data_IF_416131163292
#
_entry.id   IF_416131163292
#
_cell.length_a   1.000
_cell.length_b   1.000
_cell.length_c   1.000
_cell.angle_alpha   90.00
_cell.angle_beta   90.00
_cell.angle_gamma   90.00
#
_symmetry.space_group_name_H-M   'P 1'
#
loop_
_entity.id
_entity.type
_entity.pdbx_description
1 polymer ?
#
# COMPACT_ATOMS: atom_id res chain seq x y z
N UNK A 1 12.20 -38.45 -76.47
CA UNK A 1 11.27 -37.50 -75.69
C UNK A 1 11.49 -37.59 -73.95
N UNK A 2 12.10 -36.42 -73.28
CA UNK A 2 12.20 -36.33 -72.04
C UNK A 2 11.12 -35.53 -71.26
N UNK A 3 10.48 -36.00 -70.44
CA UNK A 3 9.81 -35.30 -69.57
C UNK A 3 10.45 -34.67 -68.67
N UNK A 4 10.26 -33.11 -68.56
CA UNK A 4 11.10 -32.66 -67.20
C UNK A 4 9.91 -32.44 -66.07
N UNK A 5 10.51 -33.18 -64.70
CA UNK A 5 9.18 -33.28 -63.73
C UNK A 5 9.89 -31.54 -63.30
N UNK A 6 9.27 -30.70 -63.08
CA UNK A 6 9.37 -29.49 -61.94
C UNK A 6 9.05 -29.79 -60.78
N UNK A 7 9.71 -29.75 -59.48
CA UNK A 7 9.69 -29.84 -58.23
C UNK A 7 9.38 -28.53 -57.81
N UNK A 8 8.16 -28.57 -57.48
CA UNK A 8 7.68 -26.84 -56.69
C UNK A 8 8.02 -26.95 -55.11
N UNK A 9 8.90 -26.64 -54.84
CA UNK A 9 9.32 -26.62 -53.31
C UNK A 9 8.33 -24.82 -52.77
N UNK A 10 7.47 -25.71 -51.69
CA UNK A 10 6.93 -24.61 -50.77
C UNK A 10 7.27 -24.65 -49.70
N UNK A 11 8.06 -22.84 -50.01
CA UNK A 11 8.28 -22.19 -48.54
C UNK A 11 6.93 -21.97 -47.60
N UNK A 12 7.26 -22.74 -46.42
CA UNK A 12 6.12 -22.30 -45.49
C UNK A 12 7.05 -21.72 -44.52
N UNK A 13 6.67 -20.14 -44.63
CA UNK A 13 6.54 -18.94 -43.67
C UNK A 13 5.99 -19.38 -42.34
N UNK A 14 6.71 -20.32 -41.21
CA UNK A 14 5.97 -20.17 -39.85
C UNK A 14 6.56 -18.87 -39.61
N UNK A 15 5.56 -18.43 -39.36
CA UNK A 15 5.02 -17.02 -38.09
C UNK A 15 5.48 -17.58 -36.92
N UNK A 16 6.47 -17.39 -36.41
CA UNK A 16 7.08 -17.28 -34.89
C UNK A 16 5.71 -16.24 -33.99
N UNK A 17 4.66 -16.56 -33.27
CA UNK A 17 3.88 -15.56 -32.82
C UNK A 17 4.88 -15.49 -31.48
N UNK A 18 5.66 -14.91 -31.03
CA UNK A 18 6.16 -14.70 -29.54
C UNK A 18 4.87 -13.87 -28.99
N UNK A 19 4.20 -14.29 -28.23
CA UNK A 19 3.51 -13.27 -27.21
C UNK A 19 4.00 -13.34 -26.05
N UNK A 20 4.44 -12.25 -25.74
CA UNK A 20 5.53 -11.21 -24.77
C UNK A 20 3.61 -11.28 -23.71
N UNK A 21 3.75 -12.15 -22.51
CA UNK A 21 2.97 -12.01 -21.72
C UNK A 21 3.47 -10.73 -20.97
N UNK A 22 3.10 -9.81 -21.19
CA UNK A 22 3.01 -8.16 -20.63
C UNK A 22 2.24 -8.13 -19.29
N UNK A 23 2.75 -8.30 -18.53
CA UNK A 23 2.28 -8.74 -16.73
C UNK A 23 1.80 -6.66 -16.47
N UNK A 24 0.40 -6.54 -16.66
CA UNK A 24 0.47 -5.38 -16.32
C UNK A 24 0.94 -5.10 -14.18
N UNK A 25 1.68 -4.36 -14.32
CA UNK A 25 1.97 -4.47 -12.72
C UNK A 25 0.56 -3.50 -12.29
N UNK A 26 0.01 -4.37 -11.15
CA UNK A 26 -0.77 -3.60 -10.61
C UNK A 26 -0.20 -2.97 -9.55
N UNK A 27 -0.87 -1.86 -9.20
CA UNK A 27 -0.83 -1.49 -8.37
C UNK A 27 -0.23 -1.73 -6.42
N UNK A 28 0.73 -1.54 -5.82
CA UNK A 28 0.58 -2.62 -4.71
C UNK A 28 -0.71 -2.11 -3.59
N UNK A 29 -1.05 -2.85 -2.70
CA UNK A 29 -1.88 -2.30 -1.44
C UNK A 29 -1.37 -1.31 -0.38
N UNK A 30 -2.63 -0.37 -0.54
CA UNK A 30 -2.37 0.86 1.05
C UNK A 30 -3.30 0.65 1.48
N UNK A 31 -3.17 0.44 2.66
CA UNK A 31 -3.70 0.55 4.52
C UNK A 31 -3.49 1.75 5.04
N UNK A 32 -4.58 2.92 4.90
CA UNK A 32 -4.47 4.03 6.08
C UNK A 32 -5.53 3.78 7.18
N UNK A 33 -5.48 3.82 8.60
CA UNK A 33 -5.71 3.86 9.74
C UNK A 33 -5.59 5.41 10.46
N UNK A 34 -6.80 5.85 11.11
CA UNK A 34 -6.75 6.36 12.18
C UNK A 34 -6.93 6.09 13.86
N UNK A 35 -6.99 5.12 13.70
CA UNK A 35 -7.07 4.33 14.83
C UNK A 35 -5.36 3.89 15.15
N UNK A 36 -4.57 4.07 16.28
CA UNK A 36 -3.55 3.15 16.58
C UNK A 36 -3.25 2.52 16.96
N UNK A 37 -3.20 1.16 16.17
CA UNK A 37 -3.36 -0.04 16.47
C UNK A 37 -2.33 -0.88 17.06
N UNK A 38 -0.98 -0.08 17.15
CA UNK A 38 0.73 -0.56 17.26
C UNK A 38 0.71 0.15 18.61
N UNK A 39 -0.21 1.12 19.20
CA UNK A 39 -0.22 1.04 20.67
C UNK A 39 -1.12 0.27 21.11
N UNK A 40 -2.10 0.59 20.79
CA UNK A 40 -3.27 -0.36 21.68
C UNK A 40 -3.58 -1.61 21.49
N UNK A 41 -2.45 -2.34 20.72
CA UNK A 41 -2.54 -3.67 20.57
C UNK A 41 -1.63 -4.24 21.76
N UNK A 42 -0.69 -3.28 22.55
CA UNK A 42 -0.08 -3.85 23.85
C UNK A 42 -0.99 -3.49 24.94
N UNK A 43 -2.67 -3.09 24.68
CA UNK A 43 -3.46 -3.33 26.14
C UNK A 43 -3.59 -4.98 26.26
N UNK A 44 -4.40 -4.46 27.15
CA UNK A 44 -5.26 -6.06 27.86
C UNK A 44 -6.76 -6.35 27.16
N UNK A 45 -7.18 -7.34 27.66
CA UNK A 45 -9.09 -7.29 27.27
C UNK A 45 -9.44 -7.53 25.47
N UNK A 46 -10.36 -6.34 25.92
CA UNK A 46 -11.42 -6.37 24.37
C UNK A 46 -10.61 -5.34 23.60
N UNK A 47 -9.96 -4.49 24.11
CA UNK A 47 -9.51 -3.04 23.30
C UNK A 47 -8.21 -3.92 22.83
N UNK A 48 -7.32 -4.56 23.45
CA UNK A 48 -5.84 -5.05 22.82
C UNK A 48 -6.26 -6.33 21.81
N UNK A 49 -6.86 -6.94 21.75
CA UNK A 49 -7.76 -8.16 21.04
C UNK A 49 -8.06 -7.47 19.73
N UNK A 50 -8.93 -6.20 19.78
CA UNK A 50 -9.31 -5.50 18.64
C UNK A 50 -8.23 -4.71 17.60
N UNK A 51 -7.40 -4.23 18.63
CA UNK A 51 -6.40 -3.45 17.99
C UNK A 51 -5.40 -4.43 17.14
N UNK A 52 -4.92 -5.99 17.99
CA UNK A 52 -4.13 -6.59 17.34
C UNK A 52 -4.97 -7.45 16.23
N UNK A 53 -6.23 -7.42 16.02
CA UNK A 53 -7.00 -8.10 14.44
C UNK A 53 -6.78 -6.52 13.61
N UNK A 54 -7.17 -5.67 13.66
CA UNK A 54 -7.07 -4.45 12.99
C UNK A 54 -5.48 -4.04 12.55
N UNK A 55 -4.45 -4.40 13.05
CA UNK A 55 -3.23 -4.35 12.82
C UNK A 55 -2.72 -5.63 11.93
N UNK A 56 -3.13 -6.70 12.70
CA UNK A 56 -3.08 -7.70 11.92
C UNK A 56 -3.52 -7.92 10.42
N UNK A 57 -4.70 -7.33 10.22
CA UNK A 57 -5.47 -6.94 8.92
C UNK A 57 -4.97 -6.51 8.45
N UNK A 58 -4.34 -5.20 8.65
CA UNK A 58 -3.59 -4.21 7.85
C UNK A 58 -2.65 -4.36 7.16
N UNK A 59 -1.44 -4.83 8.12
CA UNK A 59 -0.41 -5.96 7.78
C UNK A 59 -0.52 -6.83 6.59
N UNK A 60 -1.19 -7.81 6.92
CA UNK A 60 -1.62 -8.77 5.71
C UNK A 60 -2.21 -8.44 4.71
N UNK A 61 -3.19 -7.19 4.69
CA UNK A 61 -3.73 -6.65 3.24
C UNK A 61 -2.33 -6.26 2.25
N UNK A 62 -1.41 -5.63 3.08
CA UNK A 62 -0.48 -4.54 2.20
C UNK A 62 0.98 -5.55 2.16
N UNK A 63 0.89 -7.21 2.78
CA UNK A 63 1.97 -7.80 2.31
C UNK A 63 1.31 -9.60 1.78
N UNK A 64 0.82 -8.87 1.39
CA UNK A 64 -0.39 -9.81 0.32
C UNK A 64 -0.63 -11.63 1.16
N UNK A 65 -1.10 -11.05 2.82
CA UNK A 65 -1.08 -11.89 3.75
C UNK A 65 0.12 -13.00 3.85
N UNK A 66 1.60 -12.29 3.88
CA UNK A 66 2.33 -13.00 4.45
C UNK A 66 3.18 -12.48 5.44
N UNK A 67 2.80 -11.44 6.09
CA UNK A 67 3.86 -10.67 7.16
C UNK A 67 4.32 -11.71 8.66
N UNK A 68 3.32 -12.86 8.49
CA UNK A 68 4.16 -13.15 9.78
C UNK A 68 5.01 -14.81 9.43
N UNK A 69 4.99 -15.26 8.01
CA UNK A 69 6.08 -16.22 7.36
C UNK A 69 7.55 -15.94 7.78
N UNK A 70 8.13 -16.98 7.89
CA UNK A 70 9.42 -16.71 7.61
C UNK A 70 9.84 -17.31 6.00
N UNK A 71 9.77 -16.94 5.55
CA UNK A 71 10.18 -16.76 3.85
C UNK A 71 11.21 -16.20 3.54
N UNK A 72 11.47 -15.46 4.07
CA UNK A 72 12.60 -14.51 4.14
C UNK A 72 12.36 -13.03 3.49
N UNK A 73 11.00 -12.90 3.11
CA UNK A 73 10.48 -11.76 2.75
C UNK A 73 10.08 -11.17 3.89
N UNK A 74 10.36 -9.49 4.44
CA UNK A 74 10.54 -8.66 5.12
C UNK A 74 9.46 -7.51 4.93
N UNK A 75 8.94 -6.83 5.94
CA UNK A 75 8.29 -5.87 5.45
C UNK A 75 8.96 -4.65 6.23
N UNK A 76 9.73 -2.90 6.20
CA UNK A 76 10.03 -2.20 6.74
C UNK A 76 9.07 -1.28 8.08
N UNK A 77 9.56 -1.42 8.88
CA UNK A 77 8.95 -1.07 10.18
C UNK A 77 9.85 0.77 9.97
N UNK A 78 9.08 1.17 10.30
CA UNK A 78 9.64 2.99 9.96
C UNK A 78 9.16 3.43 11.58
N UNK A 79 10.10 3.55 12.44
CA UNK A 79 9.68 4.10 13.73
C UNK A 79 10.84 4.80 14.48
N UNK A 80 10.77 5.87 15.35
CA UNK A 80 12.05 6.77 15.80
C UNK A 80 12.46 6.04 16.80
N UNK A 81 14.22 6.00 17.04
CA UNK A 81 14.71 5.00 18.51
C UNK A 81 14.98 6.27 19.44
N UNK A 82 14.29 7.12 19.27
CA UNK A 82 14.33 8.11 20.79
C UNK A 82 13.71 7.51 22.18
N UNK A 83 13.73 7.79 22.96
CA UNK A 83 13.06 7.29 24.30
C UNK A 83 11.63 7.60 24.45
N UNK A 84 10.92 6.57 25.40
CA UNK A 84 9.33 6.67 25.11
C UNK A 84 9.13 7.90 26.22
N UNK A 85 8.18 9.31 25.67
CA UNK A 85 8.34 10.40 26.05
C UNK A 85 6.85 10.09 26.46
N UNK A 86 6.71 10.58 27.40
CA UNK A 86 5.18 10.33 28.14
C UNK A 86 3.45 10.43 27.42
N UNK A 87 3.14 9.00 27.50
CA UNK A 87 2.07 8.50 27.20
C UNK A 87 1.98 7.80 25.90
N UNK A 88 3.51 8.13 24.79
CA UNK A 88 4.21 7.15 23.99
C UNK A 88 4.49 5.83 24.20
N UNK A 89 4.74 4.84 23.76
CA UNK A 89 5.08 3.62 23.54
C UNK A 89 5.92 3.65 21.97
N UNK A 90 6.93 2.27 22.18
CA UNK A 90 7.96 1.80 21.36
C UNK A 90 6.75 1.07 20.44
N UNK A 91 6.23 1.54 19.67
CA UNK A 91 4.78 0.63 17.88
C UNK A 91 5.57 -0.69 17.89
N UNK A 92 6.72 -0.67 17.71
CA UNK A 92 7.45 -2.16 17.45
C UNK A 92 7.40 -3.37 18.98
N UNK A 93 6.60 -3.02 19.83
CA UNK A 93 5.99 -3.50 20.67
C UNK A 93 4.76 -4.39 20.03
N UNK A 94 4.07 -3.39 19.61
CA UNK A 94 2.77 -3.73 19.44
C UNK A 94 2.84 -5.24 18.21
N UNK A 95 3.75 -4.90 16.83
CA UNK A 95 4.51 -6.13 16.64
C UNK A 95 4.82 -7.34 17.10
N UNK A 96 5.66 -7.15 18.00
CA UNK A 96 6.06 -8.56 19.25
C UNK A 96 4.36 -8.77 19.32
N UNK A 97 3.18 -8.13 19.93
CA UNK A 97 2.02 -8.84 20.69
C UNK A 97 1.55 -9.58 19.32
N UNK A 98 1.70 -9.45 17.68
CA UNK A 98 1.56 -10.44 16.84
C UNK A 98 1.98 -11.68 16.73
N UNK A 99 3.91 -11.86 17.30
CA UNK A 99 4.67 -12.94 17.30
C UNK A 99 5.72 -12.28 16.30
N UNK A 100 5.79 -10.99 15.53
CA UNK A 100 6.41 -10.90 14.84
C UNK A 100 7.60 -10.01 15.57
N UNK A 101 9.21 -10.81 14.66
CA UNK A 101 10.56 -10.68 15.37
C UNK A 101 11.43 -9.37 14.42
N UNK A 102 12.06 -8.60 14.84
CA UNK A 102 12.96 -8.42 14.29
C UNK A 102 13.89 -8.50 13.63
N UNK A 103 14.49 -8.51 12.27
CA UNK A 103 15.75 -9.25 11.48
C UNK A 103 15.07 -10.81 11.05
N UNK A 104 13.71 -10.73 11.40
CA UNK A 104 13.03 -12.67 10.44
C UNK A 104 11.89 -11.95 9.75
N UNK A 105 10.56 -10.73 10.51
CA UNK A 105 9.97 -10.53 9.89
C UNK A 105 9.31 -9.35 9.32
N UNK A 106 10.51 -8.15 9.85
CA UNK A 106 10.42 -7.11 9.68
C UNK A 106 11.75 -6.36 10.04
N UNK A 107 12.59 -5.29 9.57
CA UNK A 107 13.46 -4.66 9.44
C UNK A 107 13.28 -3.27 10.52
N UNK A 108 13.81 -2.75 11.12
CA UNK A 108 13.41 -0.80 11.71
C UNK A 108 14.00 -0.23 10.71
N UNK A 109 13.47 0.42 11.03
CA UNK A 109 14.51 2.10 10.57
C UNK A 109 13.46 3.53 11.07
N UNK A 110 15.32 4.16 11.76
CA UNK A 110 14.35 5.87 12.11
C UNK A 110 14.95 6.51 10.65
N UNK A 111 14.82 8.15 11.27
CA UNK A 111 15.27 9.08 10.25
C UNK A 111 16.50 8.64 8.91
N UNK A 112 17.28 8.57 10.05
CA UNK A 112 19.04 8.33 9.41
C UNK A 112 19.13 7.38 8.52
N UNK A 113 18.88 5.83 8.74
CA UNK A 113 18.44 4.49 8.36
C UNK A 113 17.51 4.93 6.81
N UNK A 114 16.35 5.50 7.10
CA UNK A 114 15.05 6.07 6.08
C UNK A 114 15.91 6.39 4.89
N UNK A 115 16.63 7.38 5.23
CA UNK A 115 17.41 8.15 3.80
C UNK A 115 17.84 7.72 3.02
N UNK A 116 18.32 5.95 3.35
CA UNK A 116 19.21 5.31 2.41
C UNK A 116 18.89 4.28 2.01
N UNK A 117 17.90 3.76 2.78
CA UNK A 117 17.10 2.32 2.59
C UNK A 117 16.79 1.94 1.17
N UNK A 118 17.02 1.04 0.82
CA UNK A 118 16.31 0.72 -0.89
C UNK A 118 14.59 -0.18 -0.50
N UNK A 119 13.73 0.90 -0.73
CA UNK A 119 12.36 0.15 -1.03
C UNK A 119 12.13 -1.11 -1.52
N UNK A 120 12.80 -1.57 -2.57
CA UNK A 120 12.31 -2.76 -3.04
C UNK A 120 12.98 -3.95 -2.60
N UNK A 121 13.70 -3.68 -1.27
CA UNK A 121 14.32 -4.93 -0.69
C UNK A 121 13.24 -5.47 0.16
N UNK A 122 12.19 -4.70 0.18
CA UNK A 122 10.79 -4.91 1.13
C UNK A 122 10.11 -5.31 0.72
N UNK A 123 8.37 -6.21 0.86
CA UNK A 123 7.28 -6.77 0.31
C UNK A 123 6.34 -4.92 0.69
N UNK A 124 6.35 -4.40 1.88
CA UNK A 124 5.77 -3.49 2.21
C UNK A 124 6.37 -2.11 3.12
N UNK A 125 5.96 -0.88 3.40
CA UNK A 125 6.45 -0.12 4.01
C UNK A 125 5.35 -0.05 5.27
N UNK A 126 5.78 0.19 6.55
CA UNK A 126 5.05 0.10 7.64
C UNK A 126 5.38 1.09 8.56
N UNK A 127 4.37 2.15 8.74
CA UNK A 127 4.69 3.26 9.49
C UNK A 127 4.28 3.17 10.75
N UNK A 128 4.52 3.35 11.97
CA UNK A 128 4.11 3.54 13.39
C UNK A 128 3.48 4.65 13.15
N UNK A 129 2.00 4.87 13.93
CA UNK A 129 1.83 6.04 14.96
C UNK A 129 2.56 7.38 15.20
N UNK A 130 2.22 8.31 15.45
CA UNK A 130 2.80 9.76 15.89
C UNK A 130 2.59 9.91 16.95
N UNK A 131 1.31 9.31 17.82
CA UNK A 131 1.08 9.64 19.60
C UNK A 131 1.63 8.42 20.16
N UNK A 132 0.49 7.44 19.92
CA UNK A 132 1.05 6.18 20.25
C UNK A 132 1.91 5.60 20.16
N UNK A 133 2.72 5.39 18.73
CA UNK A 133 3.83 4.82 18.58
C UNK A 133 4.60 6.29 18.55
N UNK A 134 5.71 5.76 18.14
CA UNK A 134 7.24 6.79 18.01
C UNK A 134 7.15 7.28 16.40
N UNK A 135 6.64 7.42 15.99
CA UNK A 135 6.83 8.32 14.24
C UNK A 135 7.15 9.62 15.23
N UNK A 136 8.44 10.48 14.66
CA UNK A 136 8.62 11.69 15.38
C UNK A 136 9.02 12.60 13.65
N UNK A 137 8.75 13.93 13.49
CA UNK A 137 9.04 14.81 12.53
C UNK A 137 9.90 14.30 11.65
N UNK A 138 11.43 13.87 12.46
CA UNK A 138 12.49 13.48 11.62
C UNK A 138 11.97 12.29 10.51
N UNK A 139 11.30 11.34 10.56
CA UNK A 139 10.78 10.00 9.92
C UNK A 139 10.25 10.74 8.88
N UNK A 140 9.01 11.55 9.48
CA UNK A 140 7.98 12.05 8.82
C UNK A 140 8.75 13.37 7.35
N UNK A 141 9.33 13.73 7.53
CA UNK A 141 10.81 14.60 6.67
C UNK A 141 11.00 13.85 6.08
N UNK A 142 12.00 12.85 6.28
CA UNK A 142 12.62 11.87 5.36
C UNK A 142 11.54 10.84 4.59
N UNK A 143 10.21 10.76 5.19
CA UNK A 143 9.26 9.80 4.20
C UNK A 143 8.65 11.41 3.41
N UNK A 144 8.59 12.24 3.36
CA UNK A 144 7.88 13.78 2.21
C UNK A 144 8.93 13.45 1.31
N UNK A 145 10.50 13.72 2.02
CA UNK A 145 11.52 14.04 0.73
C UNK A 145 11.37 12.73 0.17
N UNK A 146 10.80 11.60 0.72
CA UNK A 146 11.51 10.30 -0.26
C UNK A 146 9.82 10.26 -1.00
N UNK A 147 8.91 10.89 -0.97
CA UNK A 147 7.49 10.52 -2.05
C UNK A 147 7.69 10.18 -3.03
N UNK A 148 8.70 10.45 -4.04
CA UNK A 148 8.55 9.96 -5.20
C UNK A 148 9.37 8.28 -5.75
N UNK A 149 10.21 7.95 -4.27
CA UNK A 149 10.64 6.89 -4.37
C UNK A 149 9.72 5.63 -4.08
N UNK A 150 8.54 6.49 -2.65
CA UNK A 150 7.80 5.60 -2.02
C UNK A 150 6.14 5.53 -3.36
N UNK A 151 6.19 6.63 -4.42
CA UNK A 151 5.41 6.31 -5.26
C UNK A 151 5.51 5.16 -6.26
N UNK A 152 6.87 4.62 -6.36
CA UNK A 152 7.66 4.00 -7.65
C UNK A 152 7.64 2.81 -6.79
N UNK A 153 7.42 2.64 -5.74
CA UNK A 153 7.72 1.46 -4.37
C UNK A 153 6.52 1.12 -5.19
N UNK A 154 5.28 1.56 -4.56
CA UNK A 154 3.89 1.13 -4.58
C UNK A 154 3.03 1.06 -5.92
N UNK A 155 3.51 1.71 -7.15
CA UNK A 155 3.37 1.81 -8.29
C UNK A 155 3.87 -0.16 -8.95
N UNK A 156 5.46 -0.14 -8.43
CA UNK A 156 5.65 -1.52 -8.55
C UNK A 156 5.21 -2.76 -7.91
N UNK A 157 3.79 -2.69 -6.93
CA UNK A 157 3.58 -4.08 -6.42
C UNK A 157 3.66 -3.55 -4.59
N UNK A 158 4.31 -2.78 -4.55
CA UNK A 158 5.41 -2.79 -2.71
C UNK A 158 3.90 -2.22 -1.66
N UNK A 159 3.29 -3.05 -1.01
CA UNK A 159 2.23 -2.48 -0.04
C UNK A 159 2.88 -0.94 1.08
N UNK A 160 1.98 -0.53 1.46
CA UNK A 160 1.86 0.71 1.96
C UNK A 160 0.70 0.62 3.52
N UNK A 161 1.53 0.41 4.90
CA UNK A 161 0.68 0.45 5.71
C UNK A 161 0.94 1.94 6.56
N UNK A 162 0.25 2.53 6.79
CA UNK A 162 0.16 3.94 7.62
C UNK A 162 -0.41 3.80 9.32
N UNK A 163 -0.47 4.05 10.13
CA UNK A 163 -0.97 4.29 11.63
C UNK A 163 -0.98 6.16 11.53
N UNK A 164 -2.34 6.36 11.75
CA UNK A 164 -2.40 7.44 12.00
C UNK A 164 -3.01 8.25 13.28
N UNK A 165 -2.51 8.46 14.39
CA UNK A 165 -3.00 9.46 15.55
C UNK A 165 -3.14 10.68 15.90
N UNK A 166 -3.11 11.68 14.86
CA UNK A 166 -2.66 12.87 15.07
C UNK A 166 -3.87 13.68 14.68
N UNK A 167 -4.97 14.40 15.20
CA UNK A 167 -5.84 15.09 14.67
C UNK A 167 -6.03 16.67 16.33
N UNK A 168 -5.75 17.39 16.27
CA UNK A 168 -4.72 18.14 15.96
C UNK A 168 -3.12 17.68 16.43
N UNK A 169 -2.40 17.95 16.10
CA UNK A 169 -0.76 17.19 16.02
C UNK A 169 -0.47 17.87 17.31
N UNK A 170 -1.03 18.95 17.84
CA UNK A 170 0.07 20.09 18.29
C UNK A 170 0.29 19.56 19.70
N UNK A 171 0.13 19.02 20.27
CA UNK A 171 1.20 18.57 21.56
C UNK A 171 2.18 17.20 21.43
N UNK A 172 1.93 16.07 20.48
CA UNK A 172 2.95 15.18 19.86
C UNK A 172 4.31 15.13 19.44
N UNK A 173 5.05 14.06 18.93
CA UNK A 173 6.46 13.81 18.20
C UNK A 173 5.98 14.47 17.22
N UNK A 174 5.32 14.57 16.23
CA UNK A 174 5.05 15.77 14.96
C UNK A 174 5.55 16.85 14.96
N UNK A 175 5.65 17.28 16.70
CA UNK A 175 5.40 18.73 16.63
C UNK A 175 5.86 19.33 15.32
N UNK A 176 4.92 21.10 15.15
CA UNK A 176 4.78 21.71 13.61
C UNK A 176 3.84 21.54 12.53
N UNK A 177 3.99 21.50 11.23
CA UNK A 177 3.05 21.55 10.58
C UNK A 177 1.45 20.60 11.01
N UNK A 178 0.54 21.00 9.96
CA UNK A 178 -0.68 20.28 10.63
C UNK A 178 -0.99 19.22 10.15
N UNK A 179 -1.85 18.05 10.28
CA UNK A 179 -2.67 17.38 9.25
C UNK A 179 -2.40 17.21 8.06
N UNK A 180 -2.67 18.28 7.64
CA UNK A 180 -2.38 17.66 5.66
C UNK A 180 -0.95 17.60 5.27
N UNK A 181 -0.01 17.50 6.44
CA UNK A 181 1.37 17.05 6.08
C UNK A 181 1.59 15.93 6.72
N UNK A 182 0.94 14.99 7.64
CA UNK A 182 0.92 13.93 7.63
C UNK A 182 0.80 12.65 7.31
N UNK A 183 0.34 12.68 5.97
CA UNK A 183 0.31 11.94 4.76
C UNK A 183 1.07 12.47 4.14
N UNK A 184 1.52 13.49 3.47
CA UNK A 184 2.42 14.50 2.41
C UNK A 184 2.96 13.61 1.83
N UNK A 185 3.59 12.32 2.33
CA UNK A 185 4.76 10.78 1.76
C UNK A 185 3.56 10.34 1.03
N UNK A 186 1.87 10.37 0.93
CA UNK A 186 1.32 9.65 0.15
C UNK A 186 0.68 10.25 -1.31
N UNK A 187 1.38 9.40 -2.08
CA UNK A 187 0.73 9.37 -3.32
C UNK A 187 -0.65 9.59 -3.89
N UNK A 188 -1.56 9.53 -2.81
CA UNK A 188 -2.96 9.89 -2.35
C UNK A 188 -3.24 10.74 -2.01
N UNK A 189 -3.91 11.81 -2.40
CA UNK A 189 -4.36 12.97 -1.19
C UNK A 189 -5.40 12.38 -0.46
N UNK A 190 -5.13 12.55 0.79
CA UNK A 190 -5.83 11.86 2.40
C UNK A 190 -6.32 13.45 2.99
N UNK A 191 -7.34 13.76 3.39
CA UNK A 191 -7.10 14.48 4.66
C UNK A 191 -7.65 14.50 5.70
N UNK A 192 -6.94 14.26 7.06
CA UNK A 192 -6.92 14.25 8.30
C UNK A 192 -8.40 15.59 8.83
N UNK A 193 -9.22 14.50 9.50
CA UNK A 193 -10.36 15.11 10.08
C UNK A 193 -10.35 14.93 11.89
N UNK A 194 -11.41 15.38 12.53
CA UNK A 194 -11.63 14.81 14.20
C UNK A 194 -11.93 13.83 14.02
N UNK A 195 -12.34 13.08 14.51
CA UNK A 195 -13.29 11.65 14.67
C UNK A 195 -14.54 11.77 15.62
N UNK A 196 -15.29 10.84 15.50
CA UNK A 196 -16.70 10.87 16.57
C UNK A 196 -17.29 9.76 16.37
N UNK A 197 -16.48 8.94 17.91
CA UNK A 197 -16.94 7.12 18.30
C UNK A 197 -18.54 7.21 18.00
N UNK A 198 -19.15 5.73 18.39
CA UNK A 198 -18.70 4.76 18.37
C UNK A 198 -18.12 4.59 16.06
N UNK A 199 -17.43 3.29 16.71
CA UNK A 199 -17.24 2.90 14.80
C UNK A 199 -17.98 1.28 14.48
N UNK A 200 -18.17 1.56 13.19
CA UNK A 200 -18.77 0.80 12.44
C UNK A 200 -17.91 0.44 10.83
N UNK A 201 -17.84 -0.81 10.85
CA UNK A 201 -17.04 -1.88 9.80
C UNK A 201 -17.93 -1.52 8.29
N UNK A 202 -17.70 -1.67 7.16
CA UNK A 202 -18.59 -1.46 5.90
C UNK A 202 -18.21 -2.82 5.71
N UNK A 203 -19.28 -3.09 4.87
CA UNK A 203 -19.43 -4.46 4.11
C UNK A 203 -17.82 -4.44 3.51
N UNK A 204 -16.75 -3.42 3.08
CA UNK A 204 -15.71 -3.71 2.41
C UNK A 204 -14.76 -4.66 3.12
N UNK A 205 -14.85 -3.66 4.89
CA UNK A 205 -13.81 -3.80 6.04
C UNK A 205 -14.38 -5.36 6.41
N UNK A 206 -15.59 -6.02 6.40
CA UNK A 206 -16.20 -7.21 6.72
C UNK A 206 -15.38 -8.24 6.10
N UNK A 207 -15.26 -7.80 4.45
CA UNK A 207 -14.67 -8.63 3.34
C UNK A 207 -13.10 -8.89 3.77
N UNK A 208 -12.61 -7.92 4.65
CA UNK A 208 -11.34 -7.94 5.08
C UNK A 208 -11.20 -8.85 6.59
N UNK A 209 -12.20 -9.44 6.97
CA UNK A 209 -12.32 -9.99 7.84
C UNK A 209 -12.78 -9.53 9.42
N UNK A 210 -12.99 -8.33 9.50
CA UNK A 210 -12.96 -6.82 10.71
C UNK A 210 -14.53 -6.89 11.19
N UNK A 211 -14.67 -7.00 12.31
CA UNK A 211 -15.92 -6.97 12.90
C UNK A 211 -15.77 -5.86 13.62
N UNK A 212 -17.28 -5.04 14.68
CA UNK A 212 -17.45 -3.50 15.00
C UNK A 212 -16.44 -3.41 15.94
N UNK A 213 -16.07 -5.25 17.08
CA UNK A 213 -15.22 -5.00 18.67
C UNK A 213 -14.08 -4.70 17.95
N UNK A 214 -13.59 -5.09 16.62
CA UNK A 214 -12.24 -5.13 16.43
C UNK A 214 -11.75 -3.54 16.16
N UNK A 215 -12.57 -2.60 16.16
CA UNK A 215 -12.58 -1.01 16.48
C UNK A 215 -12.60 -0.46 17.59
N UNK A 216 -12.88 -1.13 18.67
CA UNK A 216 -12.67 -1.09 20.30
C UNK A 216 -11.45 0.54 20.40
N UNK A 217 -10.14 0.30 19.61
CA UNK A 217 -9.27 1.21 20.02
C UNK A 217 -9.65 2.54 20.06
N UNK A 218 -8.94 3.33 20.56
CA UNK A 218 -9.05 4.92 20.50
C UNK A 218 -9.06 5.45 19.21
N UNK A 219 -9.65 6.66 18.50
CA UNK A 219 -8.99 6.64 17.56
C UNK A 219 -8.82 8.40 17.42
N UNK A 220 -7.97 9.01 17.20
CA UNK A 220 -7.88 10.38 16.91
C UNK A 220 -8.21 11.05 16.09
N UNK A 221 -7.89 10.41 14.27
CA UNK A 221 -8.56 11.38 13.32
C UNK A 221 -9.27 10.55 12.35
N UNK A 222 -10.17 10.68 11.46
CA UNK A 222 -10.64 10.50 10.54
C UNK A 222 -10.69 10.87 9.29
N UNK A 223 -10.87 10.54 7.59
CA UNK A 223 -10.74 11.22 6.75
C UNK A 223 -11.39 11.61 6.04
N UNK A 224 -11.47 13.01 5.67
CA UNK A 224 -11.98 14.02 4.98
C UNK A 224 -12.36 13.11 3.30
N UNK A 225 -10.94 13.40 2.81
CA UNK A 225 -10.80 12.63 1.56
C UNK A 225 -10.16 11.30 1.74
N UNK A 226 -10.73 10.46 0.30
CA UNK A 226 -10.63 9.31 0.88
C UNK A 226 -9.55 8.70 -0.29
N UNK A 227 -8.83 9.51 -0.90
CA UNK A 227 -8.04 9.40 -2.24
C UNK A 227 -7.89 8.14 -3.28
N UNK A 228 -9.21 8.00 -3.55
CA UNK A 228 -9.54 6.80 -4.08
C UNK A 228 -9.34 4.93 -3.49
N UNK A 229 -9.33 5.19 -2.18
CA UNK A 229 -9.69 3.96 -1.76
C UNK A 229 -10.61 3.44 -0.95
N UNK A 230 -11.13 2.45 -0.65
CA UNK A 230 -12.06 2.21 -0.41
C UNK A 230 -12.50 2.21 1.43
N UNK A 231 -13.40 2.53 2.66
CA UNK A 231 -13.47 2.83 3.41
C UNK A 231 -13.88 1.23 3.97
N UNK A 232 -12.94 1.15 4.88
CA UNK A 232 -12.91 -0.11 6.01
C UNK A 232 -13.64 -0.13 7.13
N UNK A 233 -13.72 0.97 7.84
CA UNK A 233 -15.28 1.72 8.99
C UNK A 233 -15.21 3.21 8.62
N UNK A 234 -16.16 3.41 9.38
CA UNK A 234 -16.38 4.92 9.24
C UNK A 234 -17.00 5.00 11.01
N UNK A 235 -16.37 6.40 11.37
CA UNK A 235 -16.89 6.78 12.55
C UNK A 235 -18.45 7.17 12.62
N UNK A 236 -19.17 7.89 13.95
CA UNK A 236 -20.67 7.54 13.78
C UNK A 236 -21.22 9.00 13.23
N UNK A 237 -20.48 10.08 12.14
CA UNK A 237 -21.39 10.41 11.70
C UNK A 237 -20.77 10.11 10.33
N UNK A 238 -20.45 9.19 10.10
CA UNK A 238 -20.07 8.58 8.91
C UNK A 238 -18.56 9.37 7.90
N UNK A 239 -18.06 9.61 8.53
CA UNK A 239 -16.31 9.93 7.98
C UNK A 239 -15.58 8.58 8.38
N UNK A 240 -14.65 8.24 7.26
CA UNK A 240 -14.05 7.26 7.03
C UNK A 240 -12.51 7.15 8.28
N UNK A 241 -12.51 6.34 8.57
CA UNK A 241 -11.55 5.96 9.92
C UNK A 241 -10.44 5.59 9.20
N UNK A 242 -10.93 4.33 8.53
CA UNK A 242 -9.90 3.19 7.80
C UNK A 242 -9.89 3.03 6.48
N UNK A 243 -9.01 3.21 5.46
CA UNK A 243 -9.00 3.06 4.43
C UNK A 243 -8.06 2.31 3.82
N UNK A 244 -8.35 0.93 2.93
CA UNK A 244 -7.46 0.33 1.59
C UNK A 244 -7.97 0.56 0.68
N UNK A 245 -6.85 0.12 -0.44
CA UNK A 245 -6.95 -0.06 -1.81
C UNK A 245 -5.86 -0.03 -2.67
N UNK A 246 -5.83 -0.82 -3.49
CA UNK A 246 -4.90 -0.79 -4.94
C UNK A 246 -4.93 0.77 -5.73
N UNK A 247 -4.51 1.53 -5.54
CA UNK A 247 -4.98 3.19 -6.31
C UNK A 247 -3.55 3.27 -7.17
N UNK A 248 -3.57 3.33 -9.00
CA UNK A 248 -2.16 3.77 -8.99
C UNK A 248 -2.14 5.34 -8.79
N UNK A 249 -0.89 5.64 -8.76
CA UNK A 249 -0.67 6.57 -8.13
C UNK A 249 0.22 7.56 -9.30
N UNK A 250 0.12 8.96 -9.06
CA UNK A 250 0.66 9.92 -10.04
C UNK A 250 0.87 9.65 -11.29
N UNK A 251 -0.29 8.97 -12.27
CA UNK A 251 -0.99 8.91 -13.30
C UNK A 251 -2.19 10.54 -13.93
N UNK A 252 -0.83 11.32 -13.95
CA UNK A 252 -1.67 12.37 -15.43
C UNK A 252 -1.08 12.27 -16.05
N UNK A 253 -1.86 10.55 -16.65
CA UNK A 253 -2.04 10.53 -18.23
C UNK A 253 -2.27 9.12 -18.08
N UNK A 254 -3.02 8.93 -19.05
CA UNK A 254 -3.60 7.17 -19.52
C UNK A 254 -2.16 7.01 -20.76
N UNK A 255 -1.21 6.04 -19.56
CA UNK A 255 -0.41 5.48 -20.62
C UNK A 255 -1.27 3.68 -20.81
N UNK A 256 -1.74 3.88 -22.22
CA UNK A 256 -2.44 2.76 -22.56
C UNK A 256 -1.91 1.54 -22.32
N UNK A 257 -2.29 0.73 -21.34
CA UNK A 257 -1.78 -0.33 -20.97
C UNK A 257 -0.71 -1.40 -22.05
N UNK A 258 0.00 -1.44 -22.30
CA UNK A 258 0.80 -1.95 -22.75
C UNK A 258 -0.07 -3.36 -24.23
N UNK A 259 -1.19 -3.91 -23.17
CA UNK A 259 -2.16 -4.82 -24.04
C UNK A 259 -2.86 -4.11 -24.63
N UNK A 260 -3.44 -2.32 -24.87
CA UNK A 260 -4.14 -1.88 -25.68
C UNK A 260 -3.32 -1.47 -26.54
N UNK A 261 -2.08 -1.51 -26.36
CA UNK A 261 -0.76 -0.44 -27.39
C UNK A 261 -0.72 -2.49 -28.68
N UNK A 262 -0.78 -3.21 -27.81
CA UNK A 262 -0.58 -4.64 -28.49
C UNK A 262 -1.64 -4.72 -29.10
N UNK A 263 -2.96 -4.58 -28.85
CA UNK A 263 -4.12 -4.50 -29.40
C UNK A 263 -4.51 -3.72 -30.54
N UNK A 264 -4.03 -2.39 -30.25
CA UNK A 264 -3.85 -0.94 -30.88
C UNK A 264 -2.93 -2.11 -32.23
N UNK A 265 -1.87 -2.21 -32.64
CA UNK A 265 -0.90 -3.03 -32.89
C UNK A 265 -1.20 -4.18 -33.89
N UNK A 266 -2.06 -5.19 -33.24
CA UNK A 266 -2.52 -6.33 -34.24
C UNK A 266 -3.88 -5.87 -34.75
N UNK A 267 -4.63 -4.72 -34.71
CA UNK A 267 -5.69 -4.41 -34.95
C UNK A 267 -5.41 -3.53 -36.55
N UNK A 268 -3.82 -2.62 -36.13
CA UNK A 268 -3.98 -2.19 -37.13
C UNK A 268 -2.74 -2.93 -38.61
N UNK A 269 -2.22 -3.60 -37.90
CA UNK A 269 -1.46 -5.00 -39.05
C UNK A 269 -2.46 -5.48 -39.69
N UNK A 270 -3.88 -6.28 -39.20
CA UNK A 270 -4.74 -6.65 -39.72
C UNK A 270 -5.42 -6.30 -40.68
N UNK A 271 -5.72 -4.95 -40.34
CA UNK A 271 -6.34 -3.90 -41.22
C UNK A 271 -5.42 -3.72 -42.58
N UNK A 272 -3.84 -3.59 -42.37
CA UNK A 272 -2.80 -3.64 -43.39
C UNK A 272 -3.29 -5.17 -44.05
N UNK A 273 -3.45 -6.15 -43.48
CA UNK A 273 -3.54 -7.50 -44.52
C UNK A 273 -4.41 -7.40 -45.19
N UNK A 274 -5.88 -6.95 -44.47
CA UNK A 274 -6.95 -7.11 -45.16
C UNK A 274 -7.12 -5.96 -46.60
N UNK A 275 -6.26 -4.69 -46.55
CA UNK A 275 -6.46 -4.00 -47.86
C UNK A 275 -5.34 -4.95 -48.88
N UNK A 276 -4.31 -5.40 -48.74
CA UNK A 276 -3.40 -6.37 -49.78
C UNK A 276 -4.52 -7.19 -50.32
N UNK A 277 -5.44 -8.29 -49.61
CA UNK A 277 -6.50 -8.77 -50.70
C UNK A 277 -7.25 -8.49 -51.43
N UNK A 278 -7.76 -6.98 -51.68
CA UNK A 278 -8.22 -6.50 -52.45
C UNK A 278 -7.99 -5.74 -53.58
N UNK A 279 -6.70 -5.60 -53.76
CA UNK A 279 -6.14 -5.62 -54.98
C UNK A 279 -5.51 -5.95 -55.77
N UNK A 280 -5.42 -7.93 -56.00
CA UNK A 280 -5.37 -8.48 -56.53
C UNK A 280 -6.46 -9.14 -57.25
#
# INVERSE_FOLDING_TARGET
MKKRSSALTLFSAGALFFCFAVSTASAGPIFLTGHDPDFHSQSGGAEGVGARNLFGTGLNYVTGGTYNLNDGNKFLWVESRIGTPGGHRIGELGLGTLGLALGTHYDRANAAELASVNFSDYTAIAIASSFGGLLTRAELDVLIGRSADIETFVNAGGGLFASSECFPCGANLLAGPTAPDLFGFLPVTVTSIGTAPPFTVTAFGAGLGLVNSDLNAPTHNSFGLVGGLNIVDTDRVGNAVTLAGNVRIGGGGFIPEPATMALLGIGLAGLGFSRRKRSS
#
